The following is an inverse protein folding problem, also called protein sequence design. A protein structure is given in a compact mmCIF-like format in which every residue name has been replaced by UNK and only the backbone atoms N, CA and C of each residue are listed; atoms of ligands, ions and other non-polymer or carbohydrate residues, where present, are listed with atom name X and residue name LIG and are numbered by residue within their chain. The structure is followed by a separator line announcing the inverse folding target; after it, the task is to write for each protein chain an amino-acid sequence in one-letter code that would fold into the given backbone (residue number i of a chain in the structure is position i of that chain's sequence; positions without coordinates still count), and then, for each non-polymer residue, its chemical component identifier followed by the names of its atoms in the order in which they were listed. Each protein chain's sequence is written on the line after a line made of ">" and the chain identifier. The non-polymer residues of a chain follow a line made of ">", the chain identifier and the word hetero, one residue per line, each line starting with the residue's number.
data_IF_912864133947
#
_entry.id   IF_912864133947
#
_cell.length_a   1.000
_cell.length_b   1.000
_cell.length_c   1.000
_cell.angle_alpha   90.00
_cell.angle_beta   90.00
_cell.angle_gamma   90.00
#
_symmetry.space_group_name_H-M   'P 1'
#
loop_
_entity.id
_entity.type
_entity.pdbx_description
1 polymer ?
#
# COMPACT_ATOMS: atom_id res chain seq x y z
N UNK A 1 -0.64 5.41 11.00
CA UNK A 1 -1.41 4.02 9.98
C UNK A 1 -2.59 4.47 9.38
N UNK A 2 -2.88 4.30 8.61
CA UNK A 2 -4.22 4.47 7.56
C UNK A 2 -5.05 3.05 6.70
N UNK A 3 -6.48 3.48 6.39
CA UNK A 3 -7.35 1.77 6.55
C UNK A 3 -7.74 2.23 4.87
N UNK A 4 -7.62 1.21 4.07
CA UNK A 4 -8.18 1.26 2.76
C UNK A 4 -9.29 0.22 3.02
N UNK A 5 -10.17 0.46 2.59
CA UNK A 5 -11.56 0.06 2.41
C UNK A 5 -12.16 0.24 1.09
N UNK A 6 -12.31 -1.32 0.65
CA UNK A 6 -12.82 -1.49 -0.93
C UNK A 6 -14.01 -2.77 -0.61
N UNK A 7 -14.84 -1.99 -1.02
CA UNK A 7 -15.88 -3.61 -1.19
C UNK A 7 -15.84 -4.34 -2.24
N UNK A 8 -15.98 -5.45 -2.59
CA UNK A 8 -15.98 -6.65 -3.55
C UNK A 8 -14.59 -6.57 -3.88
N UNK A 9 -13.80 -6.51 -2.50
CA UNK A 9 -12.39 -6.61 -2.67
C UNK A 9 -11.89 -7.69 -1.94
N UNK A 10 -11.10 -8.38 -1.72
CA UNK A 10 -10.49 -9.77 -0.68
C UNK A 10 -9.05 -9.56 -0.84
N UNK A 11 -8.43 -8.94 0.39
CA UNK A 11 -8.82 -8.67 1.63
C UNK A 11 -9.39 -6.92 1.27
N UNK A 12 -10.98 -7.09 2.07
CA UNK A 12 -12.06 -5.81 1.70
C UNK A 12 -11.52 -4.63 2.93
N UNK A 13 -10.58 -4.87 3.55
CA UNK A 13 -9.67 -3.51 4.84
C UNK A 13 -8.42 -3.87 4.46
N UNK A 14 -7.45 -3.01 4.06
CA UNK A 14 -5.84 -3.03 3.42
C UNK A 14 -5.40 -2.06 4.88
N UNK A 15 -4.78 -2.27 5.55
CA UNK A 15 -3.71 -1.45 6.69
C UNK A 15 -2.15 -1.05 6.16
N UNK A 16 -2.12 0.16 5.60
CA UNK A 16 -0.88 0.71 5.42
C UNK A 16 -0.14 1.66 6.38
N UNK A 17 0.87 1.94 6.03
CA UNK A 17 2.04 2.72 6.55
C UNK A 17 1.66 4.23 6.05
N UNK A 18 1.93 5.05 6.68
CA UNK A 18 1.79 6.34 6.72
C UNK A 18 3.06 7.21 7.33
N UNK A 19 4.23 7.34 6.74
CA UNK A 19 5.42 7.89 7.39
C UNK A 19 5.43 9.34 7.79
N UNK A 20 5.52 8.94 9.22
CA UNK A 20 6.38 10.29 10.19
C UNK A 20 7.61 11.18 9.57
N UNK A 21 8.02 12.20 10.25
CA UNK A 21 9.44 12.47 9.53
C UNK A 21 10.33 11.68 10.51
N UNK A 22 11.31 11.38 10.07
CA UNK A 22 12.85 10.68 10.87
C UNK A 22 13.20 11.60 12.07
N UNK A 23 13.64 11.14 12.77
CA UNK A 23 13.99 11.65 14.10
C UNK A 23 15.45 11.80 14.29
N UNK A 24 15.93 11.36 13.09
CA UNK A 24 17.83 11.37 13.05
C UNK A 24 17.56 12.62 11.48
N UNK A 25 18.89 13.80 11.75
CA UNK A 25 18.90 14.74 11.20
C UNK A 25 19.47 14.52 9.50
N UNK A 26 19.30 14.97 8.54
CA UNK A 26 19.44 14.54 7.21
C UNK A 26 18.75 14.01 7.05
N UNK A 27 18.30 13.18 7.04
CA UNK A 27 17.05 12.02 6.74
C UNK A 27 15.90 12.19 6.23
N UNK A 28 15.42 11.33 5.27
CA UNK A 28 13.82 11.45 5.15
C UNK A 28 13.42 10.37 4.77
N UNK A 29 12.00 10.45 6.10
CA UNK A 29 11.58 9.30 6.04
C UNK A 29 10.30 8.85 4.33
N UNK A 30 11.38 7.49 4.19
CA UNK A 30 10.56 6.63 2.37
C UNK A 30 9.36 5.48 3.28
N UNK A 31 8.30 5.24 2.65
CA UNK A 31 7.64 4.34 2.49
C UNK A 31 8.36 2.91 1.88
N UNK A 32 8.17 2.20 2.82
CA UNK A 32 9.02 0.43 2.29
C UNK A 32 7.28 0.18 1.42
N UNK A 33 7.47 -0.41 0.14
CA UNK A 33 6.27 -0.83 -0.50
C UNK A 33 6.74 -2.24 -1.25
N UNK A 34 5.78 -2.76 -0.76
CA UNK A 34 5.58 -4.80 -1.63
C UNK A 34 4.32 -4.60 -2.65
N UNK A 35 4.65 -5.58 -3.52
CA UNK A 35 3.18 -5.91 -4.25
C UNK A 35 2.90 -7.55 -3.75
N UNK A 36 1.41 -6.92 -3.33
CA UNK A 36 0.33 -8.07 -2.92
C UNK A 36 -0.03 -8.29 -4.28
N UNK A 37 -1.15 -9.55 -4.38
CA UNK A 37 -2.16 -9.83 -4.54
C UNK A 37 -3.60 -9.61 -4.07
N UNK A 38 -4.50 -9.16 -4.63
CA UNK A 38 -5.75 -8.93 -3.92
C UNK A 38 -6.82 -9.58 -4.75
N UNK A 39 -8.27 -9.87 -4.50
CA UNK A 39 -9.43 -10.44 -5.40
C UNK A 39 -10.20 -9.35 -5.43
N UNK A 40 -10.67 -9.20 -6.61
CA UNK A 40 -11.38 -8.16 -7.00
C UNK A 40 -13.24 -8.88 -7.64
N UNK A 41 -14.16 -8.46 -6.80
CA UNK A 41 -14.87 -9.22 -7.33
C UNK A 41 -15.44 -8.51 -8.76
N UNK A 42 -15.48 -8.76 -10.37
CA UNK A 42 -16.36 -8.48 -11.30
C UNK A 42 -17.93 -8.73 -11.17
N UNK A 43 -18.78 -8.10 -11.54
CA UNK A 43 -19.96 -8.40 -11.75
C UNK A 43 -20.27 -8.84 -13.05
N UNK A 44 -20.38 -9.99 -13.83
CA UNK A 44 -20.52 -10.21 -14.91
C UNK A 44 -22.17 -10.88 -15.19
N UNK A 45 -23.15 -10.06 -15.32
CA UNK A 45 -24.58 -10.89 -15.07
C UNK A 45 -24.70 -11.14 -14.15
N UNK A 46 -25.21 -11.92 -13.44
CA UNK A 46 -25.97 -12.77 -12.11
C UNK A 46 -25.22 -13.63 -11.86
N UNK A 47 -24.00 -13.78 -12.55
CA UNK A 47 -22.93 -14.53 -11.24
C UNK A 47 -21.90 -13.72 -11.05
N UNK A 48 -21.20 -13.82 -9.54
CA UNK A 48 -19.89 -12.88 -9.56
C UNK A 48 -18.77 -13.82 -9.73
N UNK A 49 -17.64 -13.12 -10.68
CA UNK A 49 -16.78 -13.44 -11.16
C UNK A 49 -15.42 -12.65 -10.05
N UNK A 50 -14.00 -13.30 -10.01
CA UNK A 50 -13.12 -13.21 -9.03
C UNK A 50 -11.99 -12.43 -10.17
N UNK A 51 -11.36 -11.52 -10.12
CA UNK A 51 -10.32 -11.49 -11.00
C UNK A 51 -8.97 -10.97 -9.69
N UNK A 52 -8.01 -12.28 -9.65
CA UNK A 52 -6.70 -11.06 -8.97
C UNK A 52 -6.07 -9.68 -9.93
N UNK A 53 -5.61 -9.18 -8.73
CA UNK A 53 -5.26 -7.82 -9.05
C UNK A 53 -3.72 -7.56 -8.50
N UNK A 54 -2.25 -6.84 -8.47
CA UNK A 54 -1.33 -6.55 -8.21
C UNK A 54 -2.21 -5.24 -7.12
N UNK A 55 -1.54 -5.09 -5.94
CA UNK A 55 -1.76 -3.70 -5.24
C UNK A 55 -0.46 -3.72 -4.36
N UNK A 56 0.07 -2.51 -4.39
CA UNK A 56 0.96 -1.69 -3.68
C UNK A 56 1.01 -1.56 -2.59
N UNK A 57 1.48 -1.86 -1.63
CA UNK A 57 0.84 -2.01 -0.16
C UNK A 57 2.42 -1.25 0.47
N UNK A 58 2.18 -0.21 1.46
CA UNK A 58 2.71 0.30 2.05
C UNK A 58 3.22 -0.32 3.62
N UNK A 59 3.76 -1.17 3.37
CA UNK A 59 4.00 -2.28 4.89
C UNK A 59 4.81 -1.52 5.90
N UNK A 60 5.60 -0.12 6.17
CA UNK A 60 6.70 -0.03 6.71
C UNK A 60 7.27 1.73 6.52
N UNK A 61 8.12 1.81 6.95
CA UNK A 61 8.85 3.44 6.65
C UNK A 61 10.09 3.15 6.99
N UNK A 62 11.16 3.50 6.26
CA UNK A 62 12.47 3.31 7.00
C UNK A 62 13.16 5.21 6.22
N UNK A 63 14.29 5.28 7.05
CA UNK A 63 15.27 6.84 7.50
C UNK A 63 15.98 6.45 5.77
N UNK A 64 16.02 7.38 4.72
CA UNK A 64 17.55 7.22 4.15
C UNK A 64 18.38 8.66 4.36
N UNK A 65 19.26 8.89 3.79
CA UNK A 65 20.14 9.28 3.85
C UNK A 65 19.33 10.38 2.49
N UNK A 66 19.25 11.62 2.47
CA UNK A 66 19.16 12.84 1.60
C UNK A 66 19.89 12.37 0.45
N UNK A 67 19.70 12.27 -0.81
CA UNK A 67 20.87 12.23 -1.98
C UNK A 67 20.52 13.89 -2.29
N UNK A 68 21.63 14.78 -2.16
CA UNK A 68 22.20 15.47 -2.86
C UNK A 68 22.28 14.99 -4.29
N UNK A 69 21.17 15.61 -5.15
CA UNK A 69 21.82 15.52 -6.66
C UNK A 69 22.63 16.80 -6.69
N UNK A 70 23.80 16.00 -6.73
CA UNK A 70 24.87 17.22 -7.53
C UNK A 70 24.54 17.42 -9.02
#
# INVERSE_FOLDING_TARGET
>A
MSVDSTAGREPSLIHFAKCKNCTVKHMISKPIFIQVSVYHMIRNGNDPTWCQCPFNLAVGCTCVKHQHKS
#
